data_IF_357346918010
#
_entry.id   IF_357346918010
#
_cell.length_a   1.000
_cell.length_b   1.000
_cell.length_c   1.000
_cell.angle_alpha   90.00
_cell.angle_beta   90.00
_cell.angle_gamma   90.00
#
_symmetry.space_group_name_H-M   'P 1'
#
loop_
_entity.id
_entity.type
_entity.pdbx_description
1 polymer ?
#
# COMPACT_ATOMS: atom_id res chain seq x y z
N UNK A 1 -13.12 -27.10 -6.77
CA UNK A 1 -11.97 -27.09 -5.56
C UNK A 1 -11.33 -25.56 -6.01
N UNK A 2 -11.45 -24.50 -5.06
CA UNK A 2 -11.15 -23.45 -5.05
C UNK A 2 -9.80 -23.69 -5.15
N UNK A 3 -8.69 -22.79 -6.17
CA UNK A 3 -7.30 -22.39 -5.99
C UNK A 3 -6.93 -21.61 -5.45
N UNK A 4 -6.03 -21.36 -4.03
CA UNK A 4 -5.28 -19.97 -3.01
C UNK A 4 -4.56 -19.64 -3.38
N UNK A 5 -4.07 -18.59 -4.09
CA UNK A 5 -2.53 -17.85 -4.06
C UNK A 5 -2.67 -17.20 -2.88
N UNK A 6 -1.74 -16.58 -3.00
CA UNK A 6 -0.98 -15.31 -1.81
C UNK A 6 -0.37 -14.18 -2.88
N UNK A 7 -0.67 -12.87 -2.15
CA UNK A 7 0.18 -11.94 -2.74
C UNK A 7 0.59 -11.17 -1.20
N UNK A 8 1.81 -11.37 -0.92
CA UNK A 8 2.91 -10.22 -0.23
C UNK A 8 3.26 -8.65 -0.79
N UNK A 9 2.28 -7.59 -0.30
CA UNK A 9 2.53 -6.45 -1.29
C UNK A 9 3.07 -5.73 0.16
N UNK A 10 4.25 -5.06 -0.56
CA UNK A 10 4.90 -4.06 0.77
C UNK A 10 4.71 -2.65 -0.20
N UNK A 11 4.29 -2.09 0.85
CA UNK A 11 3.70 -0.55 0.16
C UNK A 11 3.72 0.49 1.51
N UNK A 12 3.58 1.59 1.23
CA UNK A 12 3.52 2.81 1.97
C UNK A 12 2.07 3.68 1.74
N UNK A 13 1.44 3.84 2.31
CA UNK A 13 0.06 4.44 1.99
C UNK A 13 0.40 5.94 1.46
N UNK A 14 1.71 6.44 1.82
CA UNK A 14 1.80 8.10 1.09
C UNK A 14 2.70 7.81 -0.18
N UNK A 15 2.89 6.73 -0.67
CA UNK A 15 3.63 6.41 -1.86
C UNK A 15 1.97 6.49 -2.71
N UNK A 16 2.39 7.46 -4.23
CA UNK A 16 1.52 7.51 -4.88
C UNK A 16 1.62 6.76 -6.07
N UNK A 17 2.74 5.47 -6.28
CA UNK A 17 2.72 4.31 -6.71
C UNK A 17 2.10 3.21 -6.15
N UNK A 18 2.33 3.02 -5.29
CA UNK A 18 1.57 1.95 -4.14
C UNK A 18 -0.12 2.14 -4.30
N UNK A 19 -0.85 3.33 -4.51
CA UNK A 19 -2.15 3.47 -4.80
C UNK A 19 -2.11 2.77 -6.03
N UNK A 20 -1.53 3.75 -7.26
CA UNK A 20 -1.76 3.00 -8.20
C UNK A 20 -1.42 1.40 -8.85
N UNK A 21 -0.56 0.71 -8.16
CA UNK A 21 -0.45 -0.42 -7.90
C UNK A 21 -1.27 -1.51 -7.12
N UNK A 22 -1.97 -1.33 -6.17
CA UNK A 22 -2.58 -1.74 -5.41
C UNK A 22 -4.15 -1.44 -6.35
N UNK A 23 -4.75 -0.79 -6.98
CA UNK A 23 -5.35 -0.38 -8.27
C UNK A 23 -5.70 -1.68 -9.04
N UNK A 24 -4.10 -1.37 -9.53
CA UNK A 24 -4.13 -2.83 -10.64
C UNK A 24 -3.90 -4.04 -10.41
N UNK A 25 -3.28 -4.58 -9.40
CA UNK A 25 -3.23 -5.43 -8.64
C UNK A 25 -4.83 -6.24 -8.44
N UNK A 26 -5.90 -5.03 -8.02
CA UNK A 26 -7.30 -5.66 -7.86
C UNK A 26 -7.91 -5.88 -8.80
N UNK A 27 -8.14 -4.95 -9.87
CA UNK A 27 -8.57 -5.23 -11.41
C UNK A 27 -8.05 -6.51 -11.60
N UNK A 28 -6.92 -6.89 -11.76
CA UNK A 28 -6.02 -8.00 -12.16
C UNK A 28 -7.07 -9.50 -11.20
N UNK A 29 -7.09 -9.28 -10.24
CA UNK A 29 -7.57 -9.92 -9.32
C UNK A 29 -9.33 -10.10 -9.87
N UNK A 30 -9.58 -9.32 -9.86
CA UNK A 30 -11.20 -9.04 -10.33
C UNK A 30 -11.62 -10.21 -11.37
N UNK A 31 -10.36 -9.77 -12.59
CA UNK A 31 -10.35 -10.31 -13.62
C UNK A 31 -10.38 -12.06 -13.94
N UNK A 32 -10.02 -12.87 -12.35
CA UNK A 32 -9.56 -14.05 -12.35
C UNK A 32 -11.04 -15.00 -12.37
N UNK A 33 -10.45 -16.16 -12.62
CA UNK A 33 -11.83 -17.02 -12.70
C UNK A 33 -12.52 -17.16 -11.27
N UNK A 34 -13.80 -17.25 -11.06
CA UNK A 34 -14.37 -17.67 -9.82
C UNK A 34 -13.63 -18.74 -8.71
N UNK A 35 -13.10 -19.87 -9.64
CA UNK A 35 -12.49 -20.72 -8.27
C UNK A 35 -11.13 -20.68 -7.98
N UNK A 36 -10.88 -18.98 -8.18
CA UNK A 36 -8.97 -18.80 -7.62
C UNK A 36 -9.34 -17.64 -6.58
N UNK A 37 -9.25 -17.77 -5.35
CA UNK A 37 -9.13 -17.18 -4.35
C UNK A 37 -7.87 -16.15 -4.26
N UNK A 38 -7.36 -14.81 -4.00
CA UNK A 38 -6.28 -14.21 -3.76
C UNK A 38 -6.28 -13.87 -2.30
N UNK A 39 -5.76 -13.94 -1.64
CA UNK A 39 -5.40 -13.65 -0.51
C UNK A 39 -3.98 -12.25 -0.32
N UNK A 40 -4.18 -11.47 0.12
CA UNK A 40 -3.65 -9.95 -0.14
C UNK A 40 -2.78 -9.78 0.99
N UNK A 41 -1.88 -10.14 1.70
CA UNK A 41 -0.84 -9.29 2.82
C UNK A 41 -0.15 -8.30 2.76
N UNK A 42 -0.86 -6.73 3.10
CA UNK A 42 0.16 -5.84 2.99
C UNK A 42 0.82 -5.34 4.03
N UNK A 43 2.36 -5.45 3.78
CA UNK A 43 3.93 -5.22 4.61
C UNK A 43 4.20 -3.47 4.93
N UNK A 44 4.55 -3.38 6.05
CA UNK A 44 4.44 -1.63 6.19
C UNK A 44 5.82 -1.81 5.70
N UNK A 45 6.04 -0.74 4.91
CA UNK A 45 7.42 0.06 4.14
C UNK A 45 7.54 1.39 4.52
N UNK A 46 8.46 2.09 5.20
CA UNK A 46 8.56 3.68 5.09
C UNK A 46 9.17 4.30 4.26
N UNK A 47 8.66 4.66 2.90
CA UNK A 47 8.63 5.70 2.07
C UNK A 47 10.31 6.42 2.76
N UNK A 48 10.39 7.25 3.55
CA UNK A 48 11.00 8.38 4.27
C UNK A 48 10.43 7.78 5.65
N UNK A 49 11.64 7.31 6.67
CA UNK A 49 11.76 7.00 8.10
C UNK A 49 11.69 8.32 9.03
N UNK A 50 12.21 9.45 8.05
CA UNK A 50 12.69 10.75 8.56
C UNK A 50 11.73 11.74 8.69
N UNK A 51 10.14 11.31 8.10
CA UNK A 51 9.05 12.24 8.14
C UNK A 51 8.78 13.14 9.72
N UNK A 52 9.09 14.16 10.42
CA UNK A 52 8.52 14.36 11.27
C UNK A 52 7.13 13.89 11.73
N UNK A 53 6.56 14.30 12.92
CA UNK A 53 5.29 13.95 13.52
C UNK A 53 4.16 14.93 12.90
N UNK A 54 4.58 16.00 12.90
CA UNK A 54 3.85 17.37 12.08
C UNK A 54 3.80 16.98 10.29
N UNK A 55 4.36 16.29 9.67
CA UNK A 55 4.74 16.41 8.31
C UNK A 55 5.10 16.89 7.66
N UNK A 56 5.50 17.02 5.93
CA UNK A 56 6.58 17.68 5.53
C UNK A 56 5.72 18.26 4.02
N UNK A 57 6.19 19.23 3.98
CA UNK A 57 5.89 19.99 2.81
C UNK A 57 6.35 18.91 1.47
N UNK A 58 5.52 18.55 0.79
CA UNK A 58 6.05 17.68 -0.36
C UNK A 58 6.78 18.19 -1.57
N UNK A 59 5.94 19.32 -1.70
CA UNK A 59 6.87 20.37 -2.68
C UNK A 59 8.05 21.08 -2.66
N UNK A 60 8.79 20.93 -1.15
CA UNK A 60 9.51 21.82 -0.60
C UNK A 60 10.36 20.46 -0.34
N UNK A 61 10.21 19.60 -0.33
CA UNK A 61 10.99 18.19 -0.10
C UNK A 61 11.79 17.68 -1.03
N UNK A 62 10.62 17.80 -2.28
CA UNK A 62 11.09 17.45 -3.69
C UNK A 62 12.10 18.25 -3.82
N UNK A 63 11.85 19.39 -4.00
CA UNK A 63 12.84 20.95 -4.20
C UNK A 63 14.37 20.39 -3.49
N UNK A 64 14.41 20.27 -2.58
CA UNK A 64 15.35 20.27 -1.63
C UNK A 64 15.93 18.66 -1.47
N UNK A 65 15.63 17.18 -1.68
CA UNK A 65 15.94 15.92 -1.66
C UNK A 65 16.61 15.74 -3.01
N UNK A 66 15.74 16.00 -4.19
CA UNK A 66 15.99 15.84 -5.51
C UNK A 66 15.85 16.80 -6.83
N UNK A 67 16.28 18.07 -5.68
CA UNK A 67 16.59 19.12 -7.06
C UNK A 67 15.62 19.50 -8.22
N UNK A 68 14.53 19.21 -8.45
CA UNK A 68 13.76 19.23 -9.22
C UNK A 68 12.24 19.53 -8.84
N UNK A 69 11.82 20.41 -10.03
CA UNK A 69 10.47 21.20 -9.73
C UNK A 69 8.99 19.79 -9.51
N UNK A 70 8.50 20.19 -8.64
CA UNK A 70 7.42 19.12 -7.69
C UNK A 70 6.14 18.84 -8.75
N UNK A 71 5.91 19.59 -10.20
CA UNK A 71 5.17 19.72 -10.75
C UNK A 71 5.58 18.57 -11.93
N UNK A 72 7.15 18.61 -12.29
CA UNK A 72 7.67 17.96 -13.04
C UNK A 72 7.21 16.49 -12.48
N UNK A 73 7.65 16.21 -11.13
CA UNK A 73 7.83 15.00 -11.01
C UNK A 73 6.25 14.27 -10.36
N UNK A 74 5.12 15.09 -10.59
CA UNK A 74 3.93 14.76 -10.21
C UNK A 74 3.45 14.12 -11.53
N UNK A 75 3.60 14.33 -12.78
CA UNK A 75 2.97 14.47 -14.00
C UNK A 75 2.82 13.23 -14.38
N UNK A 76 4.23 12.49 -13.96
CA UNK A 76 4.15 10.82 -14.35
C UNK A 76 3.18 10.00 -13.57
N UNK A 77 3.19 10.07 -12.13
CA UNK A 77 1.95 9.59 -11.62
C UNK A 77 0.80 9.62 -11.86
N UNK A 78 0.83 10.85 -11.69
CA UNK A 78 -1.06 11.37 -12.28
C UNK A 78 -1.46 10.86 -13.33
N UNK A 79 -0.18 10.74 -14.59
CA UNK A 79 -0.87 10.35 -16.06
C UNK A 79 -0.97 8.32 -15.56
N UNK A 80 -0.43 8.14 -15.36
CA UNK A 80 -0.32 6.94 -14.77
C UNK A 80 -1.59 6.40 -13.84
N UNK A 81 -1.89 6.95 -13.11
CA UNK A 81 -3.12 6.85 -11.79
C UNK A 81 -4.09 6.48 -12.83
N UNK A 82 -4.31 8.41 -13.92
CA UNK A 82 -5.36 8.38 -14.62
C UNK A 82 -5.84 7.15 -16.05
N UNK A 83 -4.51 6.09 -16.64
CA UNK A 83 -4.60 4.96 -17.39
C UNK A 83 -5.43 4.17 -16.14
N UNK A 84 -5.18 4.08 -14.74
CA UNK A 84 -6.15 3.04 -14.15
C UNK A 84 -7.48 3.37 -13.71
N UNK A 85 -7.89 4.32 -14.17
CA UNK A 85 -9.43 5.28 -13.61
C UNK A 85 -8.93 5.87 -12.45
N UNK A 86 -7.97 6.55 -12.34
CA UNK A 86 -7.95 6.69 -11.05
C UNK A 86 -7.48 8.22 -11.00
N UNK A 87 -8.60 9.48 -10.16
CA UNK A 87 -8.42 11.16 -10.91
C UNK A 87 -7.41 11.59 -9.42
N UNK A 88 -5.84 11.21 -9.61
CA UNK A 88 -5.40 11.47 -9.09
C UNK A 88 -4.60 13.17 -8.91
N UNK A 89 -4.60 13.86 -8.43
CA UNK A 89 -4.36 15.29 -8.25
C UNK A 89 -3.05 15.77 -7.02
N UNK A 90 -2.01 15.45 -6.75
CA UNK A 90 -0.88 15.13 -6.08
C UNK A 90 -0.53 16.46 -5.82
N UNK A 91 -1.27 18.21 -6.29
CA UNK A 91 -1.03 19.07 -5.48
C UNK A 91 -1.91 19.55 -4.99
N UNK A 92 -3.11 18.54 -4.51
CA UNK A 92 -3.87 19.14 -3.33
C UNK A 92 -3.64 18.35 -2.12
N UNK A 93 -2.57 17.53 -2.23
CA UNK A 93 -1.67 16.76 -1.20
C UNK A 93 -0.76 17.49 -1.19
N UNK A 94 -0.91 18.60 0.12
CA UNK A 94 0.87 19.05 0.02
C UNK A 94 1.74 18.63 0.93
N UNK A 95 1.27 17.94 1.78
CA UNK A 95 1.91 17.40 3.21
C UNK A 95 2.24 15.55 2.74
N UNK A 96 3.22 15.30 2.83
CA UNK A 96 3.49 13.75 3.56
C UNK A 96 3.95 13.72 4.92
N UNK A 97 2.78 12.93 5.63
CA UNK A 97 3.21 12.50 7.04
C UNK A 97 3.82 11.07 7.26
N UNK A 98 3.78 11.37 8.50
CA UNK A 98 4.54 9.78 8.89
C UNK A 98 3.22 8.42 9.34
N UNK A 99 3.66 7.53 8.81
CA UNK A 99 2.58 6.17 8.39
C UNK A 99 2.77 5.33 9.41
N UNK A 100 3.28 5.18 10.73
CA UNK A 100 3.56 4.34 11.00
C UNK A 100 2.27 3.85 12.37
N UNK A 101 1.45 4.66 12.35
CA UNK A 101 -0.37 4.49 12.67
C UNK A 101 -0.84 3.81 11.86
N UNK A 102 -0.46 4.02 10.16
CA UNK A 102 -1.79 3.90 9.38
C UNK A 102 -0.90 1.85 9.22
N UNK A 103 -0.02 2.10 9.11
CA UNK A 103 0.82 0.71 9.23
C UNK A 103 0.57 -0.37 10.09
N UNK A 104 0.37 0.59 11.72
CA UNK A 104 0.05 -0.44 12.97
C UNK A 104 -1.80 -0.75 12.89
N UNK A 105 -2.10 0.19 12.42
CA UNK A 105 -3.63 -0.27 12.19
C UNK A 105 -4.38 -1.41 10.67
N UNK A 106 -3.34 -0.89 9.68
CA UNK A 106 -3.46 -1.95 8.57
C UNK A 106 -3.41 -3.36 9.06
N UNK A 107 -1.83 -3.68 9.80
CA UNK A 107 -1.35 -4.79 10.47
C UNK A 107 -2.41 -5.46 10.53
N UNK A 108 -3.08 -5.19 11.74
CA UNK A 108 -4.06 -5.17 12.92
C UNK A 108 -5.53 -6.02 12.20
N UNK A 109 -5.68 -5.38 11.11
CA UNK A 109 -6.40 -5.39 10.37
C UNK A 109 -6.87 -6.73 9.77
N UNK A 110 -5.72 -7.47 9.22
CA UNK A 110 -5.13 -8.61 9.04
C UNK A 110 -6.19 -9.88 9.64
N UNK A 111 -6.44 -10.06 10.97
CA UNK A 111 -7.17 -11.13 12.16
C UNK A 111 -8.44 -10.33 11.95
N UNK A 112 -8.83 -10.11 10.85
CA UNK A 112 -10.47 -9.18 10.78
C UNK A 112 -10.99 -9.60 9.37
N UNK A 113 -9.84 -10.17 7.99
CA UNK A 113 -9.94 -9.99 7.00
C UNK A 113 -10.04 -8.85 5.90
N UNK A 114 -9.78 -7.40 6.61
CA UNK A 114 -9.74 -6.33 6.19
C UNK A 114 -8.28 -5.88 5.74
N UNK A 115 -7.60 -6.06 5.66
CA UNK A 115 -5.74 -5.54 6.34
C UNK A 115 -6.14 -5.10 4.62
N UNK A 116 -6.43 -5.48 3.68
CA UNK A 116 -6.04 -4.55 2.10
C UNK A 116 -6.78 -4.11 1.91
N UNK A 117 -8.34 -4.43 2.47
CA UNK A 117 -9.45 -3.20 2.12
C UNK A 117 -9.28 -2.02 2.90
N UNK A 118 -8.56 -1.96 4.07
CA UNK A 118 -8.31 -0.90 5.07
C UNK A 118 -7.21 0.01 4.44
N UNK A 119 -5.83 -0.81 3.71
CA UNK A 119 -4.67 -0.43 3.34
C UNK A 119 -4.69 0.91 2.25
N UNK A 120 -6.14 -0.02 1.44
CA UNK A 120 -6.58 0.90 0.47
C UNK A 120 -7.38 1.97 0.43
N UNK A 121 -8.15 2.07 1.62
CA UNK A 121 -9.42 3.42 1.93
C UNK A 121 -8.56 3.84 3.06
N UNK A 122 -7.28 3.77 3.50
CA UNK A 122 -6.01 4.83 4.33
C UNK A 122 -5.72 5.54 3.05
N UNK A 123 -4.76 4.79 1.96
CA UNK A 123 -4.15 5.41 0.78
C UNK A 123 -5.37 6.39 -0.14
N UNK A 124 -6.69 5.66 -0.32
CA UNK A 124 -7.66 6.93 -1.15
C UNK A 124 -7.98 8.19 -0.37
N UNK A 125 -8.26 8.00 1.44
CA UNK A 125 -8.68 9.27 1.86
C UNK A 125 -7.39 10.06 2.18
N UNK A 126 -5.85 9.42 1.68
CA UNK A 126 -5.01 10.50 2.14
C UNK A 126 -4.71 11.01 0.49
N UNK A 127 -5.12 10.53 -0.49
CA UNK A 127 -4.73 10.90 -2.58
C UNK A 127 -5.92 11.54 -2.38
N UNK A 128 -7.22 11.41 -2.54
CA UNK A 128 -8.35 11.52 -3.57
C UNK A 128 -9.42 12.34 -2.14
N UNK A 129 -9.32 11.79 -1.58
CA UNK A 129 -10.29 12.70 -0.46
C UNK A 129 -9.11 13.83 0.62
N UNK A 130 -8.07 13.98 0.70
CA UNK A 130 -7.33 14.91 0.75
C UNK A 130 -7.10 14.77 2.54
N UNK A 131 -7.34 13.99 2.97
CA UNK A 131 -7.30 13.91 4.63
C UNK A 131 -6.21 13.42 5.52
N UNK A 132 -6.02 14.06 6.36
CA UNK A 132 -4.88 14.04 7.16
C UNK A 132 -5.01 12.62 8.35
N UNK A 133 -4.08 11.96 7.50
CA UNK A 133 -3.42 10.43 7.93
C UNK A 133 -2.87 10.69 9.33
N UNK A 134 -2.40 11.86 9.63
CA UNK A 134 -1.69 11.78 10.73
C UNK A 134 -2.61 12.39 12.21
N UNK A 135 -3.87 12.45 11.74
CA UNK A 135 -5.18 12.54 12.72
C UNK A 135 -5.43 11.31 12.91
N UNK A 136 -5.46 10.63 14.66
CA UNK A 136 -5.42 9.43 14.76
C UNK A 136 -7.34 9.43 14.74
N UNK A 137 -8.34 10.69 14.98
CA UNK A 137 -9.68 10.37 14.92
C UNK A 137 -10.10 9.99 13.27
N UNK A 138 -9.24 10.60 12.15
CA UNK A 138 -9.31 10.22 10.44
C UNK A 138 -9.08 8.80 10.80
N UNK A 139 -7.81 8.14 10.94
CA UNK A 139 -7.59 6.67 10.96
C UNK A 139 -8.62 5.83 11.70
N UNK A 140 -9.16 6.21 13.16
CA UNK A 140 -10.25 5.53 13.48
C UNK A 140 -11.46 5.54 12.80
N UNK A 141 -11.89 6.35 12.40
CA UNK A 141 -13.25 6.42 11.43
C UNK A 141 -12.80 5.15 10.22
N UNK A 142 -11.54 5.69 9.28
CA UNK A 142 -11.30 4.74 8.55
C UNK A 142 -11.40 3.17 9.09
N UNK A 143 -10.91 2.64 10.01
CA UNK A 143 -10.77 1.43 10.64
C UNK A 143 -11.81 1.15 11.48
N UNK A 144 -12.87 1.80 11.59
CA UNK A 144 -14.07 1.53 11.62
C UNK A 144 -15.30 0.84 10.51
N UNK A 145 -14.84 1.06 9.18
CA UNK A 145 -15.82 0.77 8.35
C UNK A 145 -14.80 -0.54 8.01
N UNK A 146 -14.13 -1.01 9.05
CA UNK A 146 -12.98 -1.92 8.40
C UNK A 146 -13.26 -2.82 9.30
N UNK A 147 -14.13 -3.07 10.35
CA UNK A 147 -13.93 -3.90 11.74
C UNK A 147 -13.76 -4.36 12.70
N UNK A 148 -13.19 -2.64 12.84
CA UNK A 148 -12.80 -2.28 14.00
C UNK A 148 -13.53 -0.88 15.09
N UNK A 149 -13.75 -1.22 16.44
CA UNK A 149 -14.50 -0.13 16.89
C UNK A 149 -13.39 0.52 16.81
N UNK A 150 -14.32 1.91 16.81
CA UNK A 150 -13.82 3.22 16.92
C UNK A 150 -12.49 3.22 18.25
N UNK A 151 -12.99 3.27 19.38
CA UNK A 151 -12.08 3.59 20.58
C UNK A 151 -10.53 2.50 20.56
N UNK A 152 -11.01 1.18 20.06
CA UNK A 152 -10.41 -0.05 20.06
C UNK A 152 -9.03 0.14 19.03
N UNK A 153 -9.59 1.04 17.43
CA UNK A 153 -8.80 1.33 16.88
C UNK A 153 -7.69 2.43 17.63
N UNK A 154 -8.46 3.33 17.92
CA UNK A 154 -7.32 4.39 18.57
C UNK A 154 -6.49 4.31 19.51
N UNK A 155 -6.72 3.12 20.46
CA UNK A 155 -5.93 2.54 21.81
C UNK A 155 -5.24 1.81 21.12
N UNK A 156 -5.36 0.90 19.74
CA UNK A 156 -4.27 -0.12 19.28
C UNK A 156 -3.17 0.63 18.62
N UNK A 157 -3.68 1.52 17.75
CA UNK A 157 -2.45 2.78 16.60
C UNK A 157 -1.54 3.58 17.61
N UNK A 158 -2.16 3.24 18.78
CA UNK A 158 -1.11 4.57 19.86
C UNK A 158 -0.25 3.49 20.76
N UNK A 159 -0.73 2.00 20.85
CA UNK A 159 -0.03 1.29 21.83
C UNK A 159 1.46 1.19 21.15
N UNK A 160 2.37 1.73 21.87
CA UNK A 160 3.75 1.49 21.74
C UNK A 160 4.48 0.01 21.42
N UNK A 161 4.04 -1.05 21.92
CA UNK A 161 4.07 -2.56 21.83
C UNK A 161 3.66 -2.82 19.94
N UNK A 162 2.30 -2.62 19.41
CA UNK A 162 2.16 -2.33 18.35
C UNK A 162 2.52 -1.74 17.49
N UNK A 163 3.43 -0.20 17.88
CA UNK A 163 4.28 0.12 17.38
C UNK A 163 5.38 0.05 16.58
N UNK A 164 5.88 -0.67 18.02
CA UNK A 164 7.34 -0.94 17.72
C UNK A 164 7.49 -2.75 17.34
N UNK A 165 6.38 -3.33 16.72
CA UNK A 165 5.90 -4.37 16.15
C UNK A 165 6.01 -4.12 14.39
N UNK A 166 5.07 -2.98 14.37
CA UNK A 166 5.29 -2.65 12.87
C UNK A 166 6.40 -1.84 12.33
N UNK A 167 6.65 -1.35 13.40
CA UNK A 167 8.33 -0.64 12.85
C UNK A 167 9.24 -1.90 12.92
N UNK A 168 9.48 -2.89 13.55
CA UNK A 168 10.50 -3.72 13.38
C UNK A 168 10.13 -4.77 12.02
N UNK A 169 8.89 -4.91 11.10
CA UNK A 169 8.42 -5.13 9.93
C UNK A 169 9.02 -4.93 9.39
N UNK A 170 8.80 -3.01 9.18
CA UNK A 170 9.06 -2.43 8.15
C UNK A 170 10.69 -2.44 7.91
N UNK A 171 11.36 -2.34 9.06
CA UNK A 171 13.25 -2.83 8.92
C UNK A 171 13.50 -4.05 8.78
N UNK A 172 12.16 -5.13 8.68
CA UNK A 172 12.64 -6.53 8.31
C UNK A 172 12.70 -6.57 6.74
N UNK A 173 11.87 -5.87 6.33
CA UNK A 173 10.93 -5.70 4.67
C UNK A 173 12.81 -4.82 3.90
N UNK A 174 13.22 -3.91 4.72
CA UNK A 174 13.83 -3.40 4.01
C UNK A 174 15.45 -4.25 4.18
N UNK A 175 15.72 -4.52 4.78
CA UNK A 175 16.82 -5.85 5.45
C UNK A 175 16.78 -7.13 4.35
N UNK A 176 15.29 -7.48 3.73
CA UNK A 176 15.34 -8.50 2.68
C UNK A 176 15.72 -7.87 1.12
N UNK A 177 16.20 -6.80 1.19
CA UNK A 177 16.80 -5.87 -0.17
C UNK A 177 15.32 -5.48 -0.93
N UNK A 178 14.18 -4.76 -0.25
CA UNK A 178 13.06 -4.25 -0.80
C UNK A 178 14.20 -2.60 -0.58
N UNK A 179 13.92 -2.44 -1.70
CA UNK A 179 14.74 -0.46 -2.01
C UNK A 179 13.60 0.40 -2.14
N UNK A 180 12.47 -0.30 -2.70
CA UNK A 180 10.97 0.75 -3.13
C UNK A 180 10.22 -0.01 -3.27
N UNK A 181 8.82 0.93 -3.09
CA UNK A 181 7.66 0.38 -3.34
C UNK A 181 6.51 0.98 -4.05
N UNK A 182 5.82 0.51 -4.90
CA UNK A 182 4.95 -0.87 -4.26
C UNK A 182 5.58 -2.05 -4.48
N UNK A 183 5.84 -3.32 -4.11
CA UNK A 183 6.59 -4.21 -3.95
C UNK A 183 5.99 -5.26 -3.95
N UNK A 184 5.77 -6.77 -4.71
CA UNK A 184 5.01 -7.55 -4.92
C UNK A 184 5.58 -8.96 -5.03
N UNK A 185 5.22 -9.87 -4.24
CA UNK A 185 5.36 -11.41 -4.10
C UNK A 185 4.77 -12.23 -4.30
N UNK A 186 4.34 -12.93 -5.60
CA UNK A 186 3.36 -13.85 -5.68
C UNK A 186 3.41 -15.09 -5.30
N UNK A 187 2.96 -15.51 -4.44
CA UNK A 187 2.75 -17.15 -4.09
C UNK A 187 4.30 -17.85 -3.51
N UNK A 188 5.47 -16.51 -3.18
CA UNK A 188 6.75 -16.78 -2.53
C UNK A 188 7.60 -16.87 -3.93
N UNK A 189 6.73 -16.75 -5.23
CA UNK A 189 7.81 -17.79 -6.13
C UNK A 189 8.25 -16.83 -7.35
N UNK A 190 7.91 -15.61 -7.12
CA UNK A 190 8.27 -14.75 -8.13
C UNK A 190 8.20 -13.47 -7.95
N UNK A 191 9.25 -12.26 -8.02
CA UNK A 191 8.79 -10.84 -7.22
C UNK A 191 8.61 -9.72 -8.39
N UNK A 192 7.58 -8.48 -7.95
CA UNK A 192 7.60 -7.82 -9.17
C UNK A 192 7.56 -6.38 -8.55
N UNK A 193 8.75 -5.64 -8.74
CA UNK A 193 8.86 -4.05 -8.61
C UNK A 193 8.01 -3.17 -8.85
N UNK A 194 7.64 -2.00 -8.40
CA UNK A 194 6.58 -0.39 -9.10
C UNK A 194 5.37 -0.86 -9.30
N UNK A 195 4.61 -0.05 -9.72
CA UNK A 195 3.13 -0.31 -10.21
C UNK A 195 3.48 -0.57 -11.89
N UNK A 196 3.76 -1.59 -12.26
CA UNK A 196 3.38 -2.41 -13.40
C UNK A 196 2.27 -2.22 -14.32
N UNK A 197 2.19 -2.31 -15.62
CA UNK A 197 1.10 -2.15 -16.62
C UNK A 197 -0.04 -3.39 -16.05
N UNK A 198 -1.04 -3.46 -16.10
CA UNK A 198 -2.42 -4.06 -15.59
C UNK A 198 -1.83 -5.24 -16.62
N UNK A 199 -1.79 -5.69 -17.27
CA UNK A 199 -1.39 -6.68 -18.07
C UNK A 199 -0.22 -7.54 -17.85
N UNK A 200 0.94 -6.88 -16.55
CA UNK A 200 1.82 -7.51 -16.13
C UNK A 200 1.30 -8.50 -15.26
N UNK A 201 0.03 -7.72 -14.46
CA UNK A 201 -0.49 -8.27 -13.43
C UNK A 201 -1.28 -9.57 -13.64
N UNK A 202 -1.88 -9.59 -14.84
CA UNK A 202 -2.87 -10.40 -15.75
C UNK A 202 -1.15 -11.79 -15.77
N UNK A 203 -0.03 -11.43 -16.40
CA UNK A 203 0.27 -12.70 -16.66
C UNK A 203 1.46 -12.82 -15.15
N UNK A 204 1.64 -12.21 -14.61
CA UNK A 204 1.52 -12.95 -12.92
C UNK A 204 0.64 -13.98 -12.43
N UNK A 205 -0.64 -13.31 -12.62
CA UNK A 205 -1.60 -14.42 -12.63
C UNK A 205 -1.69 -15.86 -13.19
N UNK A 206 -1.59 -15.26 -14.45
CA UNK A 206 -2.11 -16.51 -15.40
C UNK A 206 -0.64 -17.62 -15.31
N UNK A 207 0.46 -17.13 -14.76
CA UNK A 207 1.82 -18.17 -14.56
C UNK A 207 1.63 -18.71 -13.39
N UNK A 208 1.16 -18.22 -12.64
CA UNK A 208 0.76 -19.00 -10.94
C UNK A 208 -0.30 -20.06 -11.28
N UNK A 209 -1.19 -19.59 -12.04
CA UNK A 209 -2.62 -20.50 -12.86
C UNK A 209 -2.04 -22.03 -13.89
N UNK A 210 -0.87 -21.86 -14.16
CA UNK A 210 -0.26 -23.31 -14.89
C UNK A 210 -0.15 -24.23 -14.01
N UNK A 211 -0.68 -25.82 -14.66
CA UNK A 211 -0.31 -26.91 -14.04
C UNK A 211 1.22 -26.78 -13.76
N UNK A 212 1.52 -27.30 -12.54
CA UNK A 212 2.89 -27.82 -12.30
C UNK A 212 3.24 -28.74 -13.09
N UNK A 213 4.80 -28.34 -13.82
CA UNK A 213 4.98 -29.82 -14.64
C UNK A 213 5.80 -30.18 -14.30
N UNK A 214 5.01 -31.54 -13.46
CA UNK A 214 5.29 -32.55 -12.54
C UNK A 214 7.21 -33.03 -13.42
N UNK A 215 7.87 -32.76 -12.25
CA UNK A 215 9.19 -33.12 -13.00
C UNK A 215 9.61 -34.44 -13.01
N UNK A 216 9.98 -35.22 -14.11
CA UNK A 216 10.46 -36.77 -13.79
C UNK A 216 11.10 -36.77 -13.34
#
# INVERSE_FOLDING_TARGET
>A
MTRKLKVDLFTDVVCPWCLIGSVRLDKAIAALPEDVEVEVENHPFYLDPSVPAEGVDVGHMLKTKYGRDPQEMWARPQAEAKKSGVDLDLSRQPRMFRTAKAHTITRLAKSRDTQHALANAIAEAYFLDHRQINDDEVLADIAAGHGFDRDEALRLMNDPRELATTEQLAVAAANQGIQGVPFFVFDGKFAMSGAQPEEVFERAFAELLKPEVASQ
#
